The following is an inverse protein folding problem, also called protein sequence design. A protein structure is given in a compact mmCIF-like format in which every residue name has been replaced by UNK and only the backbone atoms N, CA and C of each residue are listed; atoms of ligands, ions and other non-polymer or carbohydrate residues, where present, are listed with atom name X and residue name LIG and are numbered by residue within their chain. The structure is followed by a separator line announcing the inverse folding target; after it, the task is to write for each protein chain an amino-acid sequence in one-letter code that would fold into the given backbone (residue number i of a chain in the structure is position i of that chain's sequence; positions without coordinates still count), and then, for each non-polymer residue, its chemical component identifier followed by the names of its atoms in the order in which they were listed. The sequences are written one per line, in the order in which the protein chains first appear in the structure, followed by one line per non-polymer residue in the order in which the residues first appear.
data_IF_891576695721
#
_entry.id   IF_891576695721
#
_cell.length_a   1.000
_cell.length_b   1.000
_cell.length_c   1.000
_cell.angle_alpha   90.00
_cell.angle_beta   90.00
_cell.angle_gamma   90.00
#
_symmetry.space_group_name_H-M   'P 1'
#
loop_
_entity.id
_entity.type
_entity.pdbx_description
1 polymer ?
#
# COMPACT_ATOMS: atom_id res chain seq x y z
N UNK A 1 -10.63 -10.37 -0.64
CA UNK A 1 -9.28 -9.58 -1.18
C UNK A 1 -7.66 -10.31 -1.10
N UNK A 2 -7.69 -11.45 -0.76
CA UNK A 2 -6.82 -12.40 -0.90
C UNK A 2 -6.38 -13.19 -1.92
N UNK A 3 -7.95 -13.42 -2.92
CA UNK A 3 -8.21 -14.27 -3.87
C UNK A 3 -7.29 -13.18 -4.72
N UNK A 4 -8.12 -11.92 -5.20
CA UNK A 4 -7.44 -11.55 -5.98
C UNK A 4 -6.16 -10.75 -5.85
N UNK A 5 -5.30 -10.68 -4.66
CA UNK A 5 -3.83 -10.76 -4.73
C UNK A 5 -3.57 -11.62 -5.38
N UNK A 6 -4.08 -12.85 -4.83
CA UNK A 6 -3.20 -14.30 -5.74
C UNK A 6 -3.15 -14.30 -6.94
N UNK A 7 -4.34 -13.94 -7.75
CA UNK A 7 -4.84 -13.60 -9.12
C UNK A 7 -3.73 -12.54 -9.54
N UNK A 8 -3.73 -11.60 -9.20
CA UNK A 8 -2.35 -10.47 -9.97
C UNK A 8 -1.37 -10.88 -9.96
N UNK A 9 -0.97 -11.68 -8.68
CA UNK A 9 0.51 -12.19 -8.25
C UNK A 9 0.58 -13.33 -9.72
N UNK A 10 0.04 -14.28 -9.53
CA UNK A 10 -0.18 -15.35 -10.12
C UNK A 10 0.05 -14.99 -11.65
N UNK A 11 -0.81 -14.44 -12.34
CA UNK A 11 -1.13 -13.41 -13.72
C UNK A 11 0.51 -13.10 -14.15
N UNK A 12 0.89 -12.10 -13.03
CA UNK A 12 2.30 -11.83 -13.10
C UNK A 12 3.41 -12.56 -13.43
N UNK A 13 3.37 -14.38 -13.04
CA UNK A 13 4.18 -15.23 -13.59
C UNK A 13 4.67 -15.42 -12.24
N UNK A 14 4.39 -14.71 -10.63
CA UNK A 14 4.64 -15.37 -9.41
C UNK A 14 4.35 -16.13 -8.69
N UNK A 15 5.07 -17.32 -8.38
CA UNK A 15 4.00 -17.76 -7.16
C UNK A 15 3.26 -17.58 -5.99
N UNK A 16 2.01 -17.88 -5.31
CA UNK A 16 1.80 -17.57 -4.22
C UNK A 16 1.84 -18.36 -3.54
N UNK A 17 3.36 -18.45 -2.35
CA UNK A 17 3.69 -19.46 -1.58
C UNK A 17 2.58 -19.09 -0.23
N UNK A 18 2.86 -20.10 0.94
CA UNK A 18 2.81 -19.74 2.23
C UNK A 18 3.08 -18.69 2.59
N UNK A 19 4.57 -18.32 2.22
CA UNK A 19 5.27 -17.44 3.45
C UNK A 19 4.30 -16.16 3.20
N UNK A 20 4.19 -15.80 1.21
CA UNK A 20 3.58 -14.75 0.71
C UNK A 20 2.11 -14.84 1.17
N UNK A 21 1.71 -15.28 1.09
CA UNK A 21 -0.08 -15.99 1.86
C UNK A 21 -0.55 -15.30 3.29
N UNK A 22 1.03 -15.44 4.36
CA UNK A 22 1.18 -14.85 5.46
C UNK A 22 1.77 -13.92 5.37
N UNK A 23 2.39 -12.86 5.01
CA UNK A 23 2.46 -11.33 4.99
C UNK A 23 1.49 -10.79 4.58
N UNK A 24 0.23 -11.43 3.24
CA UNK A 24 -0.65 -10.76 2.33
C UNK A 24 -1.59 -10.28 3.63
N UNK A 25 -2.03 -11.69 4.49
CA UNK A 25 -3.10 -11.88 6.02
C UNK A 25 -2.36 -10.69 6.74
N UNK A 26 -1.12 -10.54 7.22
CA UNK A 26 -0.76 -10.27 8.49
C UNK A 26 -0.96 -8.64 8.16
N UNK A 27 -0.69 -8.28 6.58
CA UNK A 27 -0.87 -7.04 6.43
C UNK A 27 -2.44 -6.44 6.35
N UNK A 28 -2.96 -7.37 5.44
CA UNK A 28 -4.58 -7.46 6.14
C UNK A 28 -5.15 -6.78 7.30
N UNK A 29 -4.74 -7.45 8.21
CA UNK A 29 -5.12 -7.43 9.62
C UNK A 29 -5.07 -5.96 10.41
N UNK A 30 -3.86 -5.16 9.69
CA UNK A 30 -3.88 -3.72 10.74
C UNK A 30 -5.23 -2.84 9.34
N UNK A 31 -5.74 -2.35 10.70
CA UNK A 31 -6.38 -1.03 10.02
C UNK A 31 -5.88 -0.08 9.79
N UNK A 32 -4.83 0.41 10.03
CA UNK A 32 -4.02 1.52 9.55
C UNK A 32 -3.09 0.83 8.21
N UNK A 33 -2.04 1.99 7.82
CA UNK A 33 -1.27 1.22 7.01
C UNK A 33 0.13 0.80 8.09
N UNK A 34 0.59 -0.07 8.18
CA UNK A 34 1.50 -1.05 8.77
C UNK A 34 3.12 -1.21 7.99
N UNK A 35 3.82 -0.86 8.99
CA UNK A 35 5.64 -0.93 8.54
C UNK A 35 6.05 -2.36 8.15
N UNK A 36 7.18 -2.22 7.53
CA UNK A 36 7.01 -3.52 7.61
C UNK A 36 8.13 -4.44 8.41
N UNK A 37 8.30 -3.36 9.45
CA UNK A 37 8.63 -4.63 10.76
C UNK A 37 7.20 -4.88 11.57
N UNK A 38 6.52 -4.06 11.66
CA UNK A 38 4.57 -4.31 12.35
C UNK A 38 4.76 -5.74 11.32
N UNK A 39 4.61 -5.60 10.51
CA UNK A 39 4.56 -7.00 9.78
C UNK A 39 5.12 -8.26 9.67
N UNK A 40 6.20 -7.90 10.04
CA UNK A 40 7.63 -8.59 10.35
C UNK A 40 6.76 -9.54 11.72
N UNK A 41 6.44 -8.92 12.94
CA UNK A 41 6.55 -9.44 14.22
C UNK A 41 4.76 -9.87 13.84
N UNK A 42 3.85 -9.56 13.30
CA UNK A 42 2.54 -10.13 13.10
C UNK A 42 2.93 -11.17 12.17
N UNK A 43 3.51 -11.65 11.32
CA UNK A 43 3.85 -12.93 11.00
C UNK A 43 4.40 -13.75 11.76
N UNK A 44 5.98 -13.32 12.32
CA UNK A 44 6.16 -13.97 13.34
C UNK A 44 5.07 -14.98 14.86
N UNK A 45 4.49 -13.58 14.90
CA UNK A 45 3.53 -13.93 15.99
C UNK A 45 2.38 -15.14 15.53
N UNK A 46 2.26 -15.04 14.22
CA UNK A 46 1.14 -16.33 14.08
C UNK A 46 1.75 -17.11 13.17
N UNK A 47 2.82 -17.61 13.12
CA UNK A 47 3.75 -18.45 12.96
C UNK A 47 4.50 -19.35 14.04
N UNK A 48 4.33 -19.02 15.44
CA UNK A 48 5.06 -19.35 16.09
C UNK A 48 6.47 -19.44 16.03
N UNK A 49 7.01 -18.84 15.10
CA UNK A 49 7.99 -18.89 14.83
C UNK A 49 8.92 -17.29 14.47
N UNK A 50 10.39 -17.19 14.81
CA UNK A 50 10.78 -15.91 13.94
C UNK A 50 10.53 -16.15 12.94
N UNK A 51 10.20 -14.90 11.90
CA UNK A 51 10.48 -14.69 10.43
C UNK A 51 11.46 -13.69 10.52
N UNK A 52 12.67 -13.92 9.35
CA UNK A 52 13.43 -12.93 8.80
C UNK A 52 13.12 -11.43 8.18
N UNK A 53 13.28 -10.44 9.10
CA UNK A 53 12.46 -8.94 8.58
C UNK A 53 13.05 -8.98 7.23
N UNK A 54 14.24 -9.45 6.42
CA UNK A 54 14.82 -9.28 5.08
C UNK A 54 13.85 -10.04 4.30
N UNK A 55 12.95 -10.95 4.67
CA UNK A 55 12.27 -12.23 3.63
C UNK A 55 11.26 -11.70 3.71
N UNK A 56 10.14 -10.50 4.15
CA UNK A 56 9.14 -9.83 4.49
C UNK A 56 9.57 -8.73 3.67
N UNK A 57 10.05 -7.84 3.55
CA UNK A 57 10.66 -6.24 3.17
C UNK A 57 10.95 -6.61 1.52
N UNK A 58 10.89 -8.39 0.89
CA UNK A 58 11.50 -8.48 -0.29
C UNK A 58 9.77 -8.89 -1.06
N UNK A 59 8.92 -9.46 -0.21
CA UNK A 59 7.78 -9.84 -0.39
C UNK A 59 6.94 -8.43 -0.47
N UNK A 60 6.82 -7.65 0.57
CA UNK A 60 6.32 -6.01 0.62
C UNK A 60 6.84 -5.32 -1.15
N UNK A 61 8.16 -5.98 -1.56
CA UNK A 61 8.64 -4.84 -2.74
C UNK A 61 8.07 -5.31 -3.21
N UNK A 62 8.24 -6.79 -3.47
CA UNK A 62 7.13 -7.69 -4.76
C UNK A 62 5.45 -7.39 -5.21
N UNK A 63 4.88 -7.61 -4.00
CA UNK A 63 3.60 -6.85 -3.93
C UNK A 63 3.61 -5.60 -4.25
N UNK A 64 4.39 -4.53 -3.97
CA UNK A 64 4.09 -3.28 -4.25
C UNK A 64 4.54 -3.12 -5.79
N UNK A 65 5.22 -3.90 -5.80
CA UNK A 65 5.99 -3.75 -7.98
C UNK A 65 4.54 -4.55 -8.73
N UNK A 66 3.77 -5.29 -8.18
CA UNK A 66 2.87 -6.04 -8.94
C UNK A 66 1.06 -5.37 -8.07
N UNK A 67 1.43 -4.40 -7.95
CA UNK A 67 0.41 -3.09 -7.40
C UNK A 67 -0.87 -4.21 -6.56
N UNK A 68 -0.04 -5.18 -5.59
CA UNK A 68 -0.87 -5.78 -4.80
C UNK A 68 -0.98 -5.17 -3.46
N UNK A 69 -0.24 -3.95 -3.16
CA UNK A 69 0.25 -3.33 -1.82
C UNK A 69 0.34 -1.90 -2.70
N UNK A 70 0.22 -0.85 -1.77
CA UNK A 70 0.51 0.16 -2.06
C UNK A 70 1.13 0.87 -0.99
N UNK A 71 2.50 1.69 -0.80
CA UNK A 71 3.38 1.82 -0.04
C UNK A 71 2.96 3.41 0.25
N UNK A 72 2.60 4.22 1.92
CA UNK A 72 2.23 5.42 1.37
C UNK A 72 3.66 5.89 2.34
N UNK A 73 4.28 6.60 1.43
CA UNK A 73 6.11 7.08 1.33
C UNK A 73 5.70 7.94 2.47
N UNK A 74 5.41 8.79 3.06
CA UNK A 74 5.44 9.53 4.06
C UNK A 74 5.86 8.93 5.28
N UNK A 75 4.90 7.71 5.39
CA UNK A 75 5.05 6.88 6.94
C UNK A 75 5.87 5.22 6.57
N UNK A 76 6.38 5.71 5.12
CA UNK A 76 7.19 4.13 5.52
C UNK A 76 6.34 3.04 5.95
N UNK A 77 5.18 3.17 4.95
CA UNK A 77 4.35 1.84 5.74
C UNK A 77 3.37 1.74 4.47
N UNK A 78 2.78 0.10 4.69
CA UNK A 78 2.14 -0.62 3.42
C UNK A 78 0.88 -0.19 3.97
N UNK A 79 0.12 -0.35 2.55
CA UNK A 79 -1.70 -1.01 2.37
C UNK A 79 -1.88 -2.17 1.68
N UNK A 80 -2.89 -3.01 2.03
CA UNK A 80 -3.19 -3.49 1.30
C UNK A 80 -4.25 -2.93 -0.02
N UNK A 81 -4.22 -2.94 -1.73
CA UNK A 81 -4.52 -3.05 -2.41
C UNK A 81 -5.69 -3.61 -2.49
N UNK A 82 -7.27 -2.79 -3.08
CA UNK A 82 -8.68 -3.01 -2.71
C UNK A 82 -8.89 -3.58 -4.14
N UNK A 83 -7.96 -3.50 -5.26
CA UNK A 83 -8.30 -3.55 -6.82
C UNK A 83 -6.83 -3.58 -7.35
N UNK A 84 -6.30 -5.10 -6.76
CA UNK A 84 -5.18 -5.33 -7.49
C UNK A 84 -4.96 -5.67 -8.89
N UNK A 85 -6.18 -5.73 -9.11
CA UNK A 85 -6.22 -5.89 -10.86
C UNK A 85 -6.15 -4.79 -11.96
N UNK A 86 -6.33 -3.94 -11.29
CA UNK A 86 -6.70 -2.51 -11.96
C UNK A 86 -5.54 -1.42 -11.10
N UNK A 87 -4.82 -1.24 -11.98
CA UNK A 87 -3.77 0.08 -11.89
C UNK A 87 -4.63 1.74 -11.86
N UNK A 88 -4.84 1.98 -10.57
CA UNK A 88 -5.18 3.24 -10.01
C UNK A 88 -3.65 4.04 -9.56
N UNK A 89 -3.89 5.47 -9.91
CA UNK A 89 -2.71 6.49 -9.24
C UNK A 89 -4.11 6.71 -8.24
N UNK A 90 -3.18 6.53 -7.03
CA UNK A 90 -4.34 6.78 -5.53
C UNK A 90 -3.20 8.15 -5.33
N UNK A 91 -5.03 8.76 -4.12
CA UNK A 91 -4.28 9.96 -3.48
C UNK A 91 -4.51 9.17 -2.04
N UNK A 92 -3.96 9.68 -1.39
CA UNK A 92 -3.40 9.65 -0.13
C UNK A 92 -4.13 10.52 0.99
N UNK A 93 -5.36 10.62 1.81
CA UNK A 93 -5.45 11.29 2.94
C UNK A 93 -4.84 11.16 4.36
N UNK A 94 -3.77 11.48 4.76
CA UNK A 94 -3.23 10.71 6.11
C UNK A 94 -3.66 12.22 6.92
N UNK A 95 -4.33 11.87 8.29
CA UNK A 95 -4.57 12.53 9.21
C UNK A 95 -3.34 12.91 10.10
N UNK A 96 -2.83 13.91 10.35
CA UNK A 96 -1.89 14.01 11.37
C UNK A 96 -1.91 13.97 12.65
N UNK A 97 -3.27 13.60 12.88
CA UNK A 97 -3.46 13.42 14.61
C UNK A 97 -3.55 12.31 14.94
N UNK A 98 -4.54 11.86 13.94
CA UNK A 98 -5.10 10.12 14.48
C UNK A 98 -4.18 8.73 13.44
N UNK A 99 -3.62 9.64 12.80
CA UNK A 99 -2.62 8.32 11.60
C UNK A 99 -3.25 7.72 10.82
N UNK A 100 -4.97 8.15 10.68
CA UNK A 100 -5.83 7.34 9.90
C UNK A 100 -5.20 7.39 8.11
N UNK A 101 -5.48 6.40 7.39
CA UNK A 101 -5.14 7.00 6.24
C UNK A 101 -6.31 6.61 5.08
N UNK A 102 -6.72 7.61 4.29
CA UNK A 102 -7.66 7.26 3.32
C UNK A 102 -7.59 7.37 1.88
N UNK A 103 -7.65 6.27 1.59
CA UNK A 103 -7.48 5.74 -0.15
C UNK A 103 -8.32 6.69 -0.91
N UNK A 104 -8.45 7.29 -2.06
CA UNK A 104 -8.88 7.91 -2.91
C UNK A 104 -8.71 7.42 -4.44
N UNK A 105 -9.62 7.53 -4.84
CA UNK A 105 -9.41 6.65 -6.17
C UNK A 105 -9.97 7.91 -7.32
N UNK A 106 -9.22 8.51 -7.82
CA UNK A 106 -10.00 9.90 -8.77
C UNK A 106 -8.87 10.09 -9.95
N UNK A 107 -9.25 8.91 -10.84
CA UNK A 107 -8.47 9.49 -12.03
C UNK A 107 -8.40 10.76 -12.67
N UNK A 108 -9.31 11.37 -12.42
CA UNK A 108 -9.47 12.99 -13.49
C UNK A 108 -8.45 13.59 -12.41
N UNK A 109 -8.67 13.67 -10.86
CA UNK A 109 -8.02 14.44 -10.65
C UNK A 109 -6.45 14.16 -10.95
N UNK A 110 -5.71 13.40 -10.63
CA UNK A 110 -4.23 12.44 -10.94
C UNK A 110 -3.97 12.74 -12.22
N UNK A 111 -4.89 12.80 -13.29
CA UNK A 111 -4.39 13.39 -14.54
C UNK A 111 -4.71 15.16 -14.48
N UNK A 112 -5.19 15.33 -14.01
CA UNK A 112 -4.99 16.78 -13.99
C UNK A 112 -3.66 17.20 -13.31
N UNK A 113 -3.40 17.05 -12.29
CA UNK A 113 -1.66 16.92 -11.75
C UNK A 113 -0.55 16.49 -12.71
N UNK A 114 -0.73 15.34 -13.24
CA UNK A 114 0.05 15.33 -14.58
C UNK A 114 0.30 15.89 -15.57
N UNK A 115 -0.65 16.72 -15.91
CA UNK A 115 -1.55 17.58 -16.92
C UNK A 115 -0.53 18.48 -16.39
N UNK A 116 -0.57 19.26 -15.30
CA UNK A 116 0.29 20.42 -14.40
C UNK A 116 1.64 20.19 -14.53
N UNK A 117 2.16 19.17 -14.53
CA UNK A 117 3.77 18.57 -14.33
C UNK A 117 4.34 18.89 -15.89
N UNK A 118 3.21 18.54 -16.94
CA UNK A 118 3.84 18.08 -18.47
C UNK A 118 4.16 19.83 -18.86
N UNK A 119 2.87 20.67 -18.38
CA UNK A 119 3.00 22.00 -18.87
C UNK A 119 4.21 22.14 -18.29
N UNK A 120 4.97 21.85 -16.84
CA UNK A 120 6.27 22.46 -16.53
C UNK A 120 7.55 22.09 -17.39
N UNK A 121 6.89 21.01 -18.24
CA UNK A 121 8.30 20.42 -18.70
C UNK A 121 9.04 18.89 -17.88
N UNK A 122 8.20 18.14 -17.39
CA UNK A 122 8.18 17.59 -16.25
C UNK A 122 7.68 16.09 -16.58
N UNK A 123 8.17 14.91 -17.21
CA UNK A 123 7.85 13.68 -17.35
C UNK A 123 7.89 13.23 -15.69
N UNK A 124 6.53 12.91 -15.40
CA UNK A 124 6.13 11.93 -14.08
C UNK A 124 6.18 10.18 -14.25
N UNK A 125 6.86 9.57 -13.91
CA UNK A 125 7.51 8.04 -13.91
C UNK A 125 6.20 7.97 -13.02
N UNK A 126 6.08 7.99 -11.76
CA UNK A 126 4.66 7.63 -11.41
C UNK A 126 3.99 8.75 -9.97
N UNK A 127 2.71 9.00 -10.00
CA UNK A 127 2.69 9.81 -9.19
C UNK A 127 2.79 9.17 -7.59
N UNK A 128 2.92 10.39 -6.99
CA UNK A 128 3.06 9.93 -5.34
C UNK A 128 2.45 11.10 -4.76
N UNK A 129 1.02 10.62 -4.50
CA UNK A 129 0.09 12.13 -4.48
C UNK A 129 -0.56 11.79 -2.52
N UNK A 130 0.02 12.64 -1.54
CA UNK A 130 -0.51 12.48 -0.08
C UNK A 130 -0.98 13.46 0.29
N UNK A 131 -2.56 14.26 0.55
CA UNK A 131 -2.42 15.57 1.39
C UNK A 131 -2.73 15.09 2.97
N UNK A 132 -2.03 15.84 3.66
CA UNK A 132 -1.67 15.77 5.15
C UNK A 132 -2.54 16.65 6.00
N UNK A 133 -3.24 16.20 6.45
CA UNK A 133 -4.37 17.06 7.90
C UNK A 133 -4.84 16.46 8.42
N UNK A 134 -6.05 17.08 8.92
CA UNK A 134 -7.07 16.09 9.82
C UNK A 134 -8.12 15.46 9.21
N UNK A 135 -8.88 14.50 9.74
CA UNK A 135 -9.80 13.27 9.47
C UNK A 135 -11.04 14.13 10.00
N UNK A 136 -12.63 13.90 9.38
CA UNK A 136 -13.09 14.13 9.84
C UNK A 136 -13.81 14.30 11.36
N UNK A 137 -13.31 13.73 11.89
CA UNK A 137 -13.38 13.18 13.53
C UNK A 137 -12.19 13.97 14.60
N UNK A 138 -11.17 13.87 13.91
CA UNK A 138 -9.95 15.32 14.63
C UNK A 138 -10.80 16.52 13.77
N UNK A 139 -11.25 17.00 13.21
CA UNK A 139 -11.42 18.43 12.83
C UNK A 139 -12.83 18.80 13.75
N UNK A 140 -13.28 17.86 14.50
CA UNK A 140 -14.27 17.98 16.05
C UNK A 140 -13.94 18.77 17.09
N UNK A 141 -11.85 18.70 16.96
CA UNK A 141 -11.80 19.06 18.75
C UNK A 141 -10.22 19.95 18.36
#
# INVERSE_FOLDING_TARGET
MALAAQQALEASGEQWTPLRASVFAALASFEAPASAYEVTEAVSSAQGRRVLANSVYRILDLFTAKNIVTRVESQNAFLVNAHPLHRHDCIFLVCENCGTTQHLDDDAAVEHVRAVAKTAGFAVDRPVIELHGRCHDCQAH
#
